data_IF_082354088500
#
_entry.id   IF_082354088500
#
_cell.length_a   1.000
_cell.length_b   1.000
_cell.length_c   1.000
_cell.angle_alpha   90.00
_cell.angle_beta   90.00
_cell.angle_gamma   90.00
#
_symmetry.space_group_name_H-M   'P 1'
#
loop_
_entity.id
_entity.type
_entity.pdbx_description
1 polymer ?
#
# COMPACT_ATOMS: atom_id res chain seq x y z
N UNK A 1 -5.78 9.47 5.39
CA UNK A 1 -4.79 9.81 3.94
C UNK A 1 -4.50 11.58 4.44
N UNK A 2 -3.25 12.19 3.93
CA UNK A 2 -3.16 13.34 3.97
C UNK A 2 -3.35 14.02 3.33
N UNK A 3 -4.50 15.48 2.80
CA UNK A 3 -4.65 15.94 1.97
C UNK A 3 -3.65 16.28 0.88
N UNK A 4 -2.58 16.29 1.01
CA UNK A 4 -1.58 16.05 -0.56
C UNK A 4 -1.77 14.72 -1.22
N UNK A 5 -2.07 13.27 -0.40
CA UNK A 5 -2.52 12.41 -0.75
C UNK A 5 -3.62 11.53 -1.51
N UNK A 6 -4.80 12.64 -1.39
CA UNK A 6 -6.29 12.36 -1.98
C UNK A 6 -6.32 12.95 -2.89
N UNK A 7 -4.84 13.64 -3.57
CA UNK A 7 -5.05 14.11 -5.10
C UNK A 7 -4.35 13.18 -5.98
N UNK A 8 -3.93 11.91 -5.45
CA UNK A 8 -3.03 10.74 -6.17
C UNK A 8 -3.86 10.39 -7.18
N UNK A 9 -3.82 10.03 -8.19
CA UNK A 9 -4.02 8.85 -8.99
C UNK A 9 -4.33 7.53 -8.43
N UNK A 10 -5.13 7.02 -8.73
CA UNK A 10 -5.39 5.52 -7.78
C UNK A 10 -4.33 4.43 -8.27
N UNK A 11 -2.99 4.41 -9.22
CA UNK A 11 -1.70 3.90 -8.94
C UNK A 11 -0.81 4.38 -7.99
N UNK A 12 -0.82 6.02 -7.67
CA UNK A 12 0.07 6.45 -6.83
C UNK A 12 -0.80 6.18 -5.64
N UNK A 13 -1.85 6.27 -5.22
CA UNK A 13 -2.48 5.82 -3.76
C UNK A 13 -2.42 3.87 -3.80
N UNK A 14 -2.44 3.21 -4.80
CA UNK A 14 -2.35 1.88 -4.33
C UNK A 14 -0.64 1.48 -3.86
N UNK A 15 0.03 2.12 -4.48
CA UNK A 15 1.56 2.16 -4.37
C UNK A 15 1.63 2.74 -2.94
N UNK A 16 1.23 4.03 -2.71
CA UNK A 16 0.97 4.46 -1.28
C UNK A 16 1.00 3.54 0.18
N UNK A 17 -0.47 2.76 -0.44
CA UNK A 17 -0.93 1.94 0.67
C UNK A 17 -0.51 1.05 0.76
N UNK A 18 0.62 0.22 -0.36
CA UNK A 18 1.46 -1.04 0.11
C UNK A 18 2.32 -0.86 0.80
N UNK A 19 3.19 0.52 0.25
CA UNK A 19 4.46 1.34 1.64
C UNK A 19 4.08 1.34 3.12
N UNK A 20 2.43 1.72 3.17
CA UNK A 20 2.25 2.04 4.54
C UNK A 20 1.98 0.70 4.66
N UNK A 21 1.43 -0.38 4.30
CA UNK A 21 0.73 -2.11 5.12
C UNK A 21 1.94 -2.79 5.25
N UNK A 22 3.28 -2.00 4.45
CA UNK A 22 5.19 -3.00 4.87
C UNK A 22 5.65 -2.02 5.97
N UNK A 23 5.20 -1.38 5.86
CA UNK A 23 5.80 -0.31 6.94
C UNK A 23 4.91 -0.66 8.89
N UNK A 24 3.55 -0.41 8.79
CA UNK A 24 2.67 -1.03 9.84
C UNK A 24 3.03 -2.74 9.90
N UNK A 25 3.03 -3.61 9.32
CA UNK A 25 3.72 -4.82 10.00
C UNK A 25 4.87 -5.27 9.32
N UNK A 26 6.02 -4.26 9.43
CA UNK A 26 7.26 -4.45 9.39
C UNK A 26 7.69 -5.88 10.25
N UNK A 27 7.49 -6.17 11.81
CA UNK A 27 7.81 -6.88 12.73
C UNK A 27 7.33 -8.29 12.35
N UNK A 28 6.16 -8.59 11.16
CA UNK A 28 5.69 -9.59 10.92
C UNK A 28 5.55 -9.95 9.51
N UNK A 29 6.86 -9.07 8.82
CA UNK A 29 6.87 -9.97 7.67
C UNK A 29 8.32 -9.37 7.25
N UNK A 30 9.22 -9.64 8.68
CA UNK A 30 10.69 -9.29 8.63
C UNK A 30 11.09 -10.62 8.64
N UNK A 31 11.85 -10.98 7.51
CA UNK A 31 12.27 -12.59 7.35
C UNK A 31 11.12 -13.82 7.01
N UNK A 32 10.10 -13.21 6.97
CA UNK A 32 9.00 -14.36 6.52
C UNK A 32 8.71 -14.08 4.81
N UNK A 33 8.08 -15.35 4.59
CA UNK A 33 8.07 -15.26 2.94
C UNK A 33 6.44 -15.08 2.89
N UNK A 34 5.91 -14.16 2.23
CA UNK A 34 4.47 -13.56 1.71
C UNK A 34 4.02 -12.68 0.59
N UNK A 35 3.06 -13.07 0.24
CA UNK A 35 1.98 -12.60 -0.60
C UNK A 35 1.25 -11.43 -0.92
N UNK A 36 1.25 -10.48 -1.41
CA UNK A 36 0.76 -9.33 -1.80
C UNK A 36 -0.13 -8.97 -2.84
N UNK A 37 -1.63 -9.16 -3.04
CA UNK A 37 -2.27 -9.14 -3.60
C UNK A 37 -3.46 -7.41 -3.86
N UNK A 38 -3.06 -7.90 -5.28
CA UNK A 38 -3.39 -6.08 -5.45
C UNK A 38 -4.02 -5.87 -6.48
N UNK A 39 -5.05 -5.34 -7.27
CA UNK A 39 -5.81 -5.24 -8.66
C UNK A 39 -5.29 -3.75 -9.10
N UNK A 40 -4.36 -3.40 -8.95
CA UNK A 40 -3.05 -2.96 -9.85
C UNK A 40 -1.96 -3.67 -10.62
N UNK A 41 -2.80 -3.74 -11.85
CA UNK A 41 -1.17 -4.10 -13.00
C UNK A 41 0.14 -3.29 -12.62
N UNK A 42 0.22 -2.10 -12.17
CA UNK A 42 1.20 -1.10 -12.06
C UNK A 42 2.22 -1.44 -11.22
N UNK A 43 1.58 -1.91 -10.33
CA UNK A 43 2.39 -2.70 -8.76
C UNK A 43 3.18 -3.38 -9.12
N UNK A 44 2.90 -4.60 -9.86
CA UNK A 44 3.54 -5.80 -10.08
C UNK A 44 5.26 -5.53 -11.10
N UNK A 45 4.64 -4.22 -11.80
CA UNK A 45 6.05 -3.56 -12.34
C UNK A 45 7.05 -3.08 -11.71
N UNK A 46 6.11 -2.27 -10.49
CA UNK A 46 6.68 -1.08 -9.51
C UNK A 46 8.06 -1.43 -9.72
N UNK A 47 8.76 -2.38 -8.98
CA UNK A 47 10.04 -3.07 -8.69
C UNK A 47 11.09 -3.40 -9.81
N UNK A 48 10.38 -3.26 -10.90
CA UNK A 48 11.13 -3.10 -12.12
C UNK A 48 11.21 -1.55 -12.65
N UNK A 49 10.01 -0.82 -12.65
CA UNK A 49 10.02 0.05 -13.21
C UNK A 49 10.98 1.40 -13.28
N UNK A 50 12.12 2.03 -14.25
CA UNK A 50 12.49 3.13 -13.90
C UNK A 50 11.85 4.55 -14.44
N UNK A 51 11.45 5.01 -12.95
CA UNK A 51 10.87 6.53 -12.98
C UNK A 51 11.87 7.60 -12.72
N UNK A 52 11.34 9.02 -13.22
CA UNK A 52 11.77 10.27 -12.50
C UNK A 52 11.09 11.06 -11.81
N UNK A 53 9.82 9.93 -11.24
CA UNK A 53 9.10 10.31 -10.08
C UNK A 53 9.78 10.18 -8.68
N UNK A 54 10.39 11.22 -8.00
CA UNK A 54 10.89 11.29 -6.92
C UNK A 54 9.59 10.41 -6.07
N UNK A 55 8.67 10.32 -5.52
CA UNK A 55 8.00 9.34 -4.73
C UNK A 55 7.81 8.79 -4.76
N UNK A 56 7.88 7.92 -6.32
CA UNK A 56 7.75 6.11 -6.67
C UNK A 56 9.32 6.02 -6.65
N UNK A 57 10.23 6.66 -6.81
CA UNK A 57 11.68 6.21 -6.57
C UNK A 57 11.46 5.91 -4.79
N UNK A 58 11.25 6.50 -3.91
CA UNK A 58 11.67 6.45 -2.26
C UNK A 58 10.94 5.51 -2.43
N UNK A 59 9.30 5.28 -2.97
CA UNK A 59 8.40 3.66 -2.02
C UNK A 59 9.25 2.50 -3.10
N UNK A 60 9.70 2.63 -4.26
CA UNK A 60 10.66 1.19 -4.24
C UNK A 60 11.55 0.81 -3.39
N UNK A 61 12.74 2.52 -3.12
CA UNK A 61 13.34 1.90 -1.93
C UNK A 61 13.33 1.43 -0.96
N UNK A 62 12.15 1.82 -0.26
CA UNK A 62 11.41 1.42 0.90
C UNK A 62 10.66 -0.40 0.54
N UNK A 63 10.06 -0.63 -0.14
CA UNK A 63 9.75 -2.17 -0.86
C UNK A 63 11.01 -2.99 -0.88
N UNK A 64 12.17 -2.34 -1.23
CA UNK A 64 13.15 -2.95 -1.84
C UNK A 64 14.04 -3.98 -1.16
N UNK A 65 13.79 -4.16 0.46
CA UNK A 65 14.05 -4.54 2.01
C UNK A 65 13.31 -5.74 1.47
N UNK A 66 11.71 -6.01 0.83
CA UNK A 66 10.90 -7.23 0.87
C UNK A 66 11.23 -7.72 -0.15
N UNK A 67 11.61 -7.07 -1.05
CA UNK A 67 11.70 -8.04 -2.50
C UNK A 67 12.21 -9.48 -2.54
N UNK A 68 13.16 -9.90 -1.94
CA UNK A 68 13.42 -10.85 -2.00
C UNK A 68 12.35 -12.57 -1.29
N UNK A 69 11.86 -11.53 -0.36
CA UNK A 69 10.58 -12.90 0.29
C UNK A 69 9.30 -12.23 -0.20
N UNK A 70 8.94 -11.41 -1.01
CA UNK A 70 7.36 -10.59 -1.41
C UNK A 70 7.24 -11.19 -3.02
N UNK A 71 6.46 -11.68 -3.14
CA UNK A 71 5.32 -11.76 -4.05
C UNK A 71 4.32 -10.97 -4.37
N UNK A 72 4.29 -10.69 -5.33
CA UNK A 72 3.11 -9.28 -6.09
C UNK A 72 2.25 -9.68 -6.98
N UNK A 73 1.02 -10.40 -6.85
CA UNK A 73 0.46 -11.01 -7.35
C UNK A 73 -1.19 -10.14 -7.89
N UNK A 74 -1.22 -9.98 -8.88
CA UNK A 74 -2.17 -9.12 -9.39
C UNK A 74 -3.57 -10.57 -9.32
N UNK A 75 -4.81 -9.71 -8.73
CA UNK A 75 -5.72 -10.04 -8.51
C UNK A 75 -7.16 -9.35 -9.23
N UNK A 76 -7.92 -9.32 -10.43
CA UNK A 76 -9.10 -8.76 -11.01
C UNK A 76 -9.72 -8.34 -10.00
N UNK A 77 -10.32 -6.53 -9.72
CA UNK A 77 -10.78 -6.10 -9.33
C UNK A 77 -12.14 -6.82 -8.41
N UNK A 78 -12.72 -7.13 -9.58
CA UNK A 78 -14.36 -8.14 -9.07
C UNK A 78 -13.91 -8.82 -8.32
N UNK A 79 -12.75 -9.58 -7.83
CA UNK A 79 -12.71 -10.82 -7.05
C UNK A 79 -11.80 -10.16 -6.02
N UNK A 80 -11.25 -9.02 -5.87
CA UNK A 80 -10.79 -8.16 -4.85
C UNK A 80 -12.37 -7.48 -3.93
N UNK A 81 -12.96 -7.79 -3.95
CA UNK A 81 -14.16 -7.38 -2.70
C UNK A 81 -14.64 -6.94 -1.87
N UNK A 82 -13.40 -8.31 -1.02
CA UNK A 82 -13.21 -8.10 0.47
C UNK A 82 -11.89 -6.65 0.43
N UNK A 83 -11.06 -6.24 -0.19
CA UNK A 83 -10.69 -5.35 0.42
C UNK A 83 -10.79 -4.21 -0.26
N UNK A 84 -11.51 -4.17 -1.61
CA UNK A 84 -12.21 -3.05 -2.05
C UNK A 84 -13.61 -2.41 -1.47
N UNK A 85 -14.54 -3.34 -0.64
CA UNK A 85 -15.18 -2.96 0.43
C UNK A 85 -14.77 -1.85 0.77
N UNK A 86 -13.54 -2.34 2.18
CA UNK A 86 -12.95 -1.69 3.02
C UNK A 86 -12.37 -0.60 2.51
N UNK A 87 -11.68 -0.21 1.62
CA UNK A 87 -11.15 1.09 1.27
C UNK A 87 -12.15 1.97 0.57
N UNK A 88 -13.19 1.61 0.12
CA UNK A 88 -14.48 2.49 -0.18
C UNK A 88 -15.10 3.06 0.85
N UNK A 89 -15.20 2.36 1.53
CA UNK A 89 -16.46 2.71 3.21
C UNK A 89 -15.25 2.97 4.43
N UNK A 90 -14.11 3.62 4.85
CA UNK A 90 -13.17 4.11 5.69
C UNK A 90 -13.89 4.66 6.58
N UNK A 91 -13.87 3.94 7.51
CA UNK A 91 -14.23 4.57 9.27
C UNK A 91 -13.64 6.22 9.72
N UNK A 92 -14.19 7.08 10.26
CA UNK A 92 -13.46 8.29 10.72
C UNK A 92 -12.51 7.41 11.60
N UNK A 93 -11.55 8.54 11.80
CA UNK A 93 -10.42 8.42 12.55
C UNK A 93 -10.49 9.28 13.75
N UNK A 94 -11.38 8.94 14.68
CA UNK A 94 -12.13 9.12 15.80
C UNK A 94 -11.21 8.03 17.24
N UNK A 95 -11.06 8.85 18.51
CA UNK A 95 -10.66 7.61 19.27
C UNK A 95 -11.66 6.30 19.49
N UNK A 96 -13.08 6.36 19.48
CA UNK A 96 -14.16 5.31 19.85
C UNK A 96 -13.64 4.12 18.46
N UNK A 97 -12.58 4.71 17.67
CA UNK A 97 -12.26 3.53 16.18
C UNK A 97 -11.54 2.50 16.78
N UNK A 98 -11.31 1.88 16.76
CA UNK A 98 -9.92 0.32 17.44
C UNK A 98 -8.70 0.69 16.52
N UNK A 99 -9.49 1.17 15.35
CA UNK A 99 -7.88 1.66 14.47
C UNK A 99 -7.49 2.81 14.29
N UNK A 100 -7.57 3.91 15.28
CA UNK A 100 -7.59 5.41 15.91
C UNK A 100 -6.24 5.32 15.55
N UNK A 101 -5.23 6.23 14.87
CA UNK A 101 -4.61 6.91 14.86
C UNK A 101 -4.08 8.47 14.97
N UNK A 102 -3.54 8.66 16.09
CA UNK A 102 -3.25 10.26 16.35
C UNK A 102 -2.23 10.59 15.30
N UNK A 103 -1.54 9.93 15.06
CA UNK A 103 -0.67 10.74 13.91
C UNK A 103 -1.31 10.84 12.13
N UNK A 104 -2.07 10.36 12.33
CA UNK A 104 -2.92 9.88 11.09
C UNK A 104 -3.55 11.71 10.76
N UNK A 105 -4.16 11.74 12.25
CA UNK A 105 -5.31 12.89 12.30
C UNK A 105 -4.61 14.32 12.22
N UNK A 106 -3.41 14.52 11.99
CA UNK A 106 -2.67 15.72 12.08
C UNK A 106 -1.56 16.08 10.92
#
# INVERSE_FOLDING_TARGET
>A
MKDSEARYGDTKTECLCLVWALAKLHYYMEGAVFEVYTDCIALKNLLNMKTTNRHILRWQIAIQEYRGNMTIIYKEGKSHTNSDCLSRWPLDNVKSNPAYDPEAAA
#
